data_IF_628061613258
#
_entry.id   IF_628061613258
#
_cell.length_a   1.000
_cell.length_b   1.000
_cell.length_c   1.000
_cell.angle_alpha   90.00
_cell.angle_beta   90.00
_cell.angle_gamma   90.00
#
_symmetry.space_group_name_H-M   'P 1'
#
loop_
_entity.id
_entity.type
_entity.pdbx_description
1 polymer ?
#
# COMPACT_ATOMS: atom_id res chain seq x y z
N UNK A 1 -1.97 28.33 2.74
CA UNK A 1 -1.66 27.03 3.42
C UNK A 1 0.04 27.28 4.06
N UNK A 2 0.54 27.63 4.69
CA UNK A 2 2.57 27.17 4.93
C UNK A 2 2.61 26.21 4.14
N UNK A 3 3.98 25.84 3.78
CA UNK A 3 4.91 24.42 3.70
C UNK A 3 4.58 23.30 4.36
N UNK A 4 4.65 23.55 6.07
CA UNK A 4 4.07 21.99 6.75
C UNK A 4 2.82 21.89 6.26
N UNK A 5 1.89 22.29 6.14
CA UNK A 5 0.67 21.88 6.41
C UNK A 5 0.42 21.63 4.55
N UNK A 6 1.34 22.01 3.52
CA UNK A 6 0.96 21.36 2.21
C UNK A 6 1.77 19.90 2.52
N UNK A 7 3.13 19.79 2.94
CA UNK A 7 3.70 18.96 3.05
C UNK A 7 3.01 17.97 3.82
N UNK A 8 2.49 18.14 5.06
CA UNK A 8 1.32 16.81 5.73
C UNK A 8 0.14 16.90 4.87
N UNK A 9 -0.53 17.47 4.11
CA UNK A 9 -1.85 17.18 3.02
C UNK A 9 -1.02 16.13 1.88
N UNK A 10 -0.06 16.78 1.31
CA UNK A 10 0.70 15.38 0.13
C UNK A 10 1.12 13.98 0.93
N UNK A 11 1.78 14.18 2.20
CA UNK A 11 1.91 13.09 3.26
C UNK A 11 0.40 11.85 3.18
N UNK A 12 -0.14 12.91 3.95
CA UNK A 12 -1.31 12.04 3.92
C UNK A 12 -2.39 11.46 2.31
N UNK A 13 -1.90 12.19 1.76
CA UNK A 13 -2.27 11.44 0.22
C UNK A 13 -1.27 10.24 0.38
N UNK A 14 -0.42 10.49 0.17
CA UNK A 14 1.03 9.79 -0.33
C UNK A 14 0.15 8.22 0.50
N UNK A 15 0.13 7.96 1.98
CA UNK A 15 -0.39 7.23 2.37
C UNK A 15 -1.22 5.74 1.96
N UNK A 16 -2.28 6.87 1.18
CA UNK A 16 -3.31 6.30 0.69
C UNK A 16 -3.13 5.14 -0.71
N UNK A 17 -2.10 5.67 -1.28
CA UNK A 17 -1.76 5.41 -2.42
C UNK A 17 -0.69 4.21 -2.25
N UNK A 18 0.22 4.47 -1.39
CA UNK A 18 1.68 3.54 -1.21
C UNK A 18 1.35 2.66 0.43
N UNK A 19 0.06 1.95 -0.20
CA UNK A 19 -0.56 1.48 1.21
C UNK A 19 0.94 0.55 2.05
N UNK A 20 1.95 0.02 1.60
CA UNK A 20 2.82 -1.05 2.22
C UNK A 20 4.16 -0.03 2.46
N UNK A 21 4.03 1.25 2.89
CA UNK A 21 4.79 2.42 2.75
C UNK A 21 4.76 3.20 4.31
N UNK A 22 5.79 3.87 5.08
CA UNK A 22 5.43 4.93 6.34
C UNK A 22 6.17 5.83 5.96
N UNK A 23 5.61 7.13 5.98
CA UNK A 23 6.28 8.13 6.05
C UNK A 23 7.05 8.90 7.16
N UNK A 24 7.95 9.48 7.54
CA UNK A 24 8.39 10.32 8.95
C UNK A 24 8.50 12.21 8.07
N UNK A 25 8.37 13.02 9.19
CA UNK A 25 8.69 14.16 8.30
C UNK A 25 8.50 14.79 9.80
N UNK A 26 10.15 16.05 8.98
CA UNK A 26 10.79 16.90 10.25
C UNK A 26 10.93 18.10 9.52
N UNK A 27 10.53 19.03 10.12
CA UNK A 27 10.75 20.78 9.84
C UNK A 27 11.56 21.15 10.74
N UNK A 28 13.17 21.52 9.63
CA UNK A 28 13.78 22.51 10.66
C UNK A 28 13.54 23.77 10.76
N UNK A 29 13.43 24.16 10.95
CA UNK A 29 13.20 26.31 11.50
C UNK A 29 14.10 26.67 10.69
N UNK A 30 15.26 26.17 11.66
CA UNK A 30 16.45 27.28 11.16
C UNK A 30 17.13 27.44 9.68
N UNK A 31 17.03 26.27 9.33
CA UNK A 31 17.64 25.67 7.44
C UNK A 31 16.46 25.94 6.57
N UNK A 32 15.08 26.05 7.20
CA UNK A 32 13.90 26.09 6.55
C UNK A 32 13.83 25.09 5.48
N UNK A 33 14.14 23.60 6.02
CA UNK A 33 14.38 22.43 5.33
C UNK A 33 13.19 21.79 6.04
N UNK A 34 12.83 20.93 5.23
CA UNK A 34 11.35 19.85 5.06
C UNK A 34 12.69 18.35 4.68
N UNK A 35 12.62 17.66 5.67
CA UNK A 35 12.87 16.42 5.34
C UNK A 35 11.94 14.99 5.14
N UNK A 36 11.77 14.68 4.44
CA UNK A 36 10.93 13.50 4.08
C UNK A 36 11.56 12.24 3.85
N UNK A 37 11.30 11.59 5.09
CA UNK A 37 11.21 9.48 5.07
C UNK A 37 10.77 8.96 4.77
N UNK A 38 10.99 8.06 3.51
CA UNK A 38 9.57 6.86 3.08
C UNK A 38 10.68 5.69 2.87
N UNK A 39 9.65 4.97 3.65
CA UNK A 39 10.01 3.91 4.16
C UNK A 39 8.71 2.50 3.77
N UNK A 40 9.34 1.56 3.04
CA UNK A 40 11.02 0.79 3.34
C UNK A 40 11.86 1.42 2.20
N UNK A 41 12.79 1.15 2.06
CA UNK A 41 13.65 1.22 0.62
C UNK A 41 13.51 1.07 -0.69
N UNK A 42 12.49 -0.01 -0.75
CA UNK A 42 12.71 -0.72 -1.94
C UNK A 42 11.35 -0.31 -2.24
N UNK A 43 10.51 0.99 -2.11
CA UNK A 43 9.74 1.85 -2.37
C UNK A 43 10.41 3.13 -2.46
N UNK A 44 11.57 3.78 -2.13
CA UNK A 44 12.36 4.68 -3.00
C UNK A 44 12.75 4.13 -3.36
N UNK A 45 13.58 3.00 -3.58
CA UNK A 45 14.49 2.88 -5.11
C UNK A 45 13.88 2.39 -6.17
N UNK A 46 12.75 1.24 -6.06
CA UNK A 46 12.50 0.37 -6.93
C UNK A 46 10.77 0.49 -7.14
N UNK A 47 10.43 1.10 -6.69
CA UNK A 47 8.91 1.84 -7.27
C UNK A 47 8.93 2.84 -8.08
N UNK A 48 8.65 2.77 -9.50
CA UNK A 48 8.51 3.71 -10.69
C UNK A 48 7.35 5.18 -10.40
N UNK A 49 6.11 4.47 -9.34
CA UNK A 49 5.20 5.39 -8.77
C UNK A 49 5.69 6.26 -7.92
N UNK A 50 6.57 5.84 -7.28
CA UNK A 50 6.92 6.63 -6.46
C UNK A 50 7.98 8.08 -6.76
N UNK A 51 9.14 7.40 -7.74
CA UNK A 51 9.57 8.17 -8.26
C UNK A 51 9.09 9.21 -8.86
N UNK A 52 8.00 9.22 -9.80
CA UNK A 52 7.52 10.18 -10.34
C UNK A 52 6.51 11.27 -9.75
N UNK A 53 5.62 10.32 -8.71
CA UNK A 53 5.00 11.19 -7.37
C UNK A 53 6.33 12.32 -6.69
N UNK A 54 7.68 11.69 -6.12
CA UNK A 54 8.76 13.02 -5.62
C UNK A 54 8.83 13.60 -6.25
N UNK A 55 9.44 13.59 -7.94
CA UNK A 55 9.46 14.75 -8.54
C UNK A 55 8.42 15.52 -9.06
N UNK A 56 7.01 15.23 -8.78
CA UNK A 56 6.48 16.16 -8.97
C UNK A 56 6.00 16.81 -7.53
N UNK A 57 6.17 16.30 -6.93
CA UNK A 57 5.74 17.20 -5.48
C UNK A 57 7.06 18.00 -5.21
N UNK A 58 8.00 17.73 -5.21
CA UNK A 58 9.50 18.34 -5.46
C UNK A 58 9.06 19.75 -6.31
N UNK A 59 8.75 19.79 -7.84
CA UNK A 59 8.82 20.50 -8.89
C UNK A 59 7.36 21.63 -8.34
N UNK A 60 6.58 20.59 -7.64
CA UNK A 60 4.92 21.85 -7.76
C UNK A 60 5.65 22.67 -6.00
N UNK A 61 6.91 21.89 -5.32
CA UNK A 61 7.29 22.84 -3.67
C UNK A 61 7.88 23.57 -4.52
N UNK A 62 8.99 23.30 -4.94
CA UNK A 62 9.90 24.61 -5.47
C UNK A 62 9.39 25.90 -6.14
N UNK A 63 8.45 25.74 -6.83
CA UNK A 63 7.09 26.65 -7.55
C UNK A 63 6.57 27.46 -6.22
N UNK A 64 5.76 26.58 -5.44
CA UNK A 64 5.04 27.57 -4.27
C UNK A 64 5.77 28.25 -3.18
N UNK A 65 6.97 27.48 -2.89
CA UNK A 65 7.67 27.68 -1.58
C UNK A 65 9.22 27.95 -1.85
N UNK A 66 9.64 28.82 -2.55
CA UNK A 66 11.00 28.92 -3.52
C UNK A 66 11.94 29.47 -2.36
N UNK A 67 11.78 29.81 -1.12
CA UNK A 67 12.70 30.27 -0.43
C UNK A 67 12.72 29.21 0.83
N UNK A 68 12.11 27.79 0.55
CA UNK A 68 12.54 26.87 1.48
C UNK A 68 13.14 25.32 0.83
N UNK A 69 13.46 24.61 1.64
CA UNK A 69 14.36 23.41 1.04
C UNK A 69 13.42 22.17 1.22
N UNK A 70 13.98 21.49 0.35
CA UNK A 70 12.51 19.77 0.54
C UNK A 70 13.97 18.47 0.59
N UNK A 71 13.80 17.88 0.79
CA UNK A 71 14.41 16.78 0.51
C UNK A 71 13.78 15.16 1.24
N UNK A 72 14.10 14.19 -0.04
CA UNK A 72 13.30 12.86 0.40
C UNK A 72 14.90 11.83 1.07
N UNK A 73 14.53 11.35 2.06
CA UNK A 73 15.71 10.09 2.14
C UNK A 73 14.74 9.07 2.58
N UNK A 74 15.54 7.81 3.10
CA UNK A 74 15.26 6.16 2.94
C UNK A 74 16.19 5.96 4.47
N UNK A 75 15.75 4.55 4.61
CA UNK A 75 16.75 4.68 5.99
C UNK A 75 17.79 4.10 6.07
N UNK A 76 18.49 3.87 4.37
CA UNK A 76 20.03 3.86 4.35
C UNK A 76 20.61 5.12 4.10
N UNK A 77 19.92 6.28 4.59
CA UNK A 77 20.83 7.64 4.38
C UNK A 77 21.51 7.88 5.58
N UNK A 78 22.47 8.89 5.13
CA UNK A 78 23.16 9.12 6.74
C UNK A 78 22.89 10.19 7.72
N UNK A 79 21.55 10.63 6.87
CA UNK A 79 20.88 11.75 7.74
C UNK A 79 19.83 11.32 8.16
N UNK A 80 19.02 11.04 9.55
CA UNK A 80 18.46 10.58 9.72
C UNK A 80 17.50 11.69 10.38
N UNK A 81 15.55 11.27 10.38
CA UNK A 81 14.60 12.02 11.38
C UNK A 81 14.97 11.86 12.66
N UNK A 82 15.20 12.38 13.47
CA UNK A 82 15.43 12.27 14.79
C UNK A 82 14.03 12.72 15.51
N UNK A 83 13.51 13.57 15.12
CA UNK A 83 12.14 14.15 15.84
C UNK A 83 10.77 14.03 14.81
N UNK A 84 10.14 13.62 14.36
CA UNK A 84 9.53 13.70 13.61
C UNK A 84 8.24 14.37 13.88
N UNK A 85 7.89 15.68 13.02
CA UNK A 85 6.50 16.48 13.53
C UNK A 85 5.25 15.71 12.73
N UNK A 86 5.42 14.90 11.99
CA UNK A 86 4.41 13.98 11.35
C UNK A 86 5.13 12.56 10.78
N UNK A 87 4.16 11.58 11.32
CA UNK A 87 4.56 10.21 10.95
C UNK A 87 2.97 9.14 10.72
N UNK A 88 3.43 8.46 9.89
CA UNK A 88 2.20 7.64 8.90
C UNK A 88 2.53 6.70 8.78
N UNK A 89 1.93 5.51 8.70
CA UNK A 89 1.78 4.03 8.50
C UNK A 89 0.53 3.90 7.58
N UNK A 90 0.90 3.23 6.39
CA UNK A 90 0.33 2.52 5.31
C UNK A 90 -0.31 1.14 5.99
N UNK A 91 -1.75 1.08 5.74
CA UNK A 91 -2.02 -0.54 6.38
C UNK A 91 -1.28 -1.62 5.89
N UNK A 92 -0.66 -1.98 5.22
CA UNK A 92 0.53 -2.45 4.81
C UNK A 92 1.32 -2.90 5.20
N UNK A 93 1.96 -1.79 5.83
CA UNK A 93 3.31 -1.50 6.33
C UNK A 93 3.84 -2.33 7.15
N UNK A 94 4.79 -2.97 7.24
CA UNK A 94 5.44 -3.72 8.30
C UNK A 94 6.87 -3.69 8.28
N UNK A 95 7.28 -2.97 9.57
CA UNK A 95 8.85 -2.55 9.66
C UNK A 95 9.70 -3.79 9.89
N UNK A 96 9.15 -4.91 9.47
CA UNK A 96 10.60 -6.00 9.07
C UNK A 96 10.20 -6.79 7.56
N UNK A 97 11.40 -6.53 6.96
CA UNK A 97 11.45 -6.99 5.80
C UNK A 97 11.68 -8.74 6.36
N UNK A 98 10.34 -9.65 6.14
CA UNK A 98 9.95 -10.57 6.40
C UNK A 98 10.83 -11.32 4.99
N UNK A 99 11.77 -12.41 4.83
CA UNK A 99 12.22 -12.60 4.18
C UNK A 99 10.82 -13.42 3.80
N UNK A 100 9.98 -13.33 2.18
CA UNK A 100 8.65 -13.84 2.07
C UNK A 100 8.86 -15.14 1.72
N UNK A 101 8.96 -16.32 2.48
CA UNK A 101 8.87 -17.07 2.93
C UNK A 101 7.59 -17.54 2.83
N UNK A 102 7.07 -18.28 1.66
CA UNK A 102 6.09 -18.92 0.93
C UNK A 102 6.07 -20.05 1.87
N UNK A 103 4.14 -20.01 2.70
CA UNK A 103 3.93 -21.00 3.06
C UNK A 103 3.43 -21.91 2.16
N UNK A 104 4.05 -22.27 1.41
CA UNK A 104 3.34 -24.04 0.92
C UNK A 104 2.89 -25.09 1.71
N UNK A 105 1.54 -24.61 1.47
CA UNK A 105 0.42 -25.60 2.39
C UNK A 105 0.37 -26.64 1.31
N UNK A 106 0.84 -27.98 1.67
CA UNK A 106 0.33 -29.46 1.02
C UNK A 106 -1.02 -29.64 1.85
N UNK A 107 -1.93 -28.92 0.71
CA UNK A 107 -3.37 -29.42 0.42
C UNK A 107 -3.94 -30.86 1.14
N UNK A 108 -3.23 -31.55 0.63
CA UNK A 108 -3.41 -33.27 1.17
C UNK A 108 -3.15 -33.65 2.73
N UNK A 109 -2.33 -32.38 3.24
CA UNK A 109 -2.22 -32.80 4.80
C UNK A 109 -3.22 -31.53 5.53
N UNK A 110 -3.81 -30.86 4.89
CA UNK A 110 -5.05 -30.15 5.29
C UNK A 110 -6.13 -30.95 5.76
N UNK A 111 -6.35 -31.05 7.11
CA UNK A 111 -7.27 -31.83 8.07
C UNK A 111 -8.60 -30.41 8.15
N UNK A 112 -9.78 -30.51 7.50
CA UNK A 112 -10.53 -29.49 8.11
C UNK A 112 -12.13 -29.95 8.70
N UNK A 113 -11.44 -30.09 10.38
CA UNK A 113 -12.26 -30.47 11.41
C UNK A 113 -13.42 -29.33 11.60
N UNK A 114 -14.81 -29.59 11.17
CA UNK A 114 -16.13 -28.49 11.90
C UNK A 114 -16.08 -28.99 12.91
N UNK A 115 -16.32 -27.69 13.54
CA UNK A 115 -17.24 -28.09 15.31
C UNK A 115 -18.96 -27.70 14.60
N UNK A 116 -19.83 -28.83 14.69
CA UNK A 116 -20.61 -28.59 14.73
C UNK A 116 -21.70 -28.18 15.31
N UNK A 117 -22.21 -26.91 15.99
CA UNK A 117 -22.77 -26.12 16.46
C UNK A 117 -24.22 -26.60 15.62
N UNK A 118 -24.95 -27.38 15.75
CA UNK A 118 -26.62 -27.87 15.06
C UNK A 118 -27.49 -26.68 14.17
N UNK A 119 -26.49 -26.28 12.78
CA UNK A 119 -28.09 -26.37 11.95
C UNK A 119 -26.61 -26.87 10.44
N UNK A 120 -27.86 -27.23 9.72
CA UNK A 120 -27.25 -27.89 8.53
C UNK A 120 -26.77 -26.96 7.68
N UNK A 121 -25.70 -26.94 6.95
CA UNK A 121 -25.19 -26.22 5.90
C UNK A 121 -24.38 -27.10 5.16
N UNK A 122 -24.76 -27.21 3.99
CA UNK A 122 -24.11 -28.34 2.38
C UNK A 122 -23.34 -27.17 1.95
N UNK A 123 -22.14 -27.90 1.90
CA UNK A 123 -21.00 -27.64 1.56
C UNK A 123 -20.59 -28.07 0.31
N UNK A 124 -20.74 -27.72 -1.09
CA UNK A 124 -20.34 -28.02 -2.50
C UNK A 124 -18.86 -27.47 -2.68
N UNK A 125 -17.54 -28.73 -2.62
CA UNK A 125 -16.52 -28.12 -2.65
C UNK A 125 -16.14 -28.85 -4.68
N UNK A 126 -16.12 -27.72 -5.70
CA UNK A 126 -15.89 -27.77 -6.75
C UNK A 126 -14.16 -27.66 -7.09
N UNK A 127 -13.52 -29.12 -7.10
CA UNK A 127 -12.01 -29.01 -7.54
C UNK A 127 -11.91 -28.95 -8.91
N UNK A 128 -11.33 -28.17 -9.78
CA UNK A 128 -10.87 -27.69 -10.94
C UNK A 128 -9.97 -28.54 -10.86
N UNK A 129 -9.11 -29.51 -11.74
CA UNK A 129 -8.41 -29.89 -12.03
C UNK A 129 -7.32 -29.19 -13.39
N UNK A 130 -6.03 -29.11 -13.49
CA UNK A 130 -5.78 -27.94 -14.11
C UNK A 130 -5.28 -28.52 -15.38
N UNK A 131 -6.26 -28.77 -16.63
CA UNK A 131 -5.99 -28.78 -17.89
C UNK A 131 -5.11 -27.52 -18.64
N UNK A 132 -4.02 -28.19 -18.98
CA UNK A 132 -3.31 -26.91 -19.96
C UNK A 132 -3.87 -26.52 -21.16
N UNK A 133 -4.69 -25.96 -21.38
CA UNK A 133 -5.26 -25.45 -21.92
C UNK A 133 -4.68 -23.99 -23.08
N UNK A 134 -3.79 -24.30 -23.82
CA UNK A 134 -3.55 -23.26 -24.93
C UNK A 134 -4.56 -22.41 -24.85
N UNK A 135 -4.03 -20.96 -25.08
CA UNK A 135 -5.15 -19.62 -25.29
C UNK A 135 -5.55 -19.70 -26.71
N UNK A 136 -6.30 -20.27 -27.18
CA UNK A 136 -7.30 -19.69 -28.50
C UNK A 136 -8.21 -18.76 -28.36
N UNK A 137 -8.11 -17.43 -28.71
CA UNK A 137 -8.97 -16.50 -28.45
C UNK A 137 -10.63 -16.27 -28.97
N UNK A 138 -11.04 -16.73 -27.70
CA UNK A 138 -13.11 -16.51 -28.39
C UNK A 138 -14.18 -16.12 -27.76
N UNK A 139 -14.39 -14.61 -28.11
CA UNK A 139 -15.36 -14.06 -27.02
C UNK A 139 -16.34 -14.68 -26.73
N UNK A 140 -16.87 -14.57 -25.65
CA UNK A 140 -17.89 -14.67 -24.88
C UNK A 140 -18.81 -13.95 -23.88
N UNK A 141 -19.67 -13.16 -24.01
CA UNK A 141 -20.56 -12.24 -23.63
C UNK A 141 -21.05 -11.94 -22.06
N UNK A 142 -20.65 -10.92 -21.54
CA UNK A 142 -21.00 -10.59 -20.01
C UNK A 142 -22.42 -10.51 -19.64
N UNK A 143 -22.81 -11.53 -19.07
CA UNK A 143 -24.19 -11.68 -18.41
C UNK A 143 -24.59 -10.85 -17.00
N UNK A 144 -25.26 -10.13 -16.80
CA UNK A 144 -25.22 -9.22 -15.13
C UNK A 144 -26.98 -9.89 -14.50
N UNK A 145 -26.38 -10.05 -13.79
CA UNK A 145 -27.70 -10.88 -12.74
C UNK A 145 -27.69 -10.00 -11.41
N UNK A 146 -28.83 -9.71 -11.65
CA UNK A 146 -29.30 -8.33 -10.42
C UNK A 146 -29.96 -9.10 -9.03
N UNK A 147 -29.43 -8.22 -7.98
CA UNK A 147 -29.88 -8.96 -6.79
C UNK A 147 -31.82 -8.04 -6.70
N UNK A 148 -32.84 -9.03 -5.81
CA UNK A 148 -33.68 -8.31 -5.94
C UNK A 148 -34.44 -9.01 -4.14
N UNK A 149 -34.09 -7.95 -3.30
CA UNK A 149 -34.40 -7.92 -2.03
C UNK A 149 -35.89 -8.48 -1.82
N UNK A 150 -35.97 -9.99 -1.05
CA UNK A 150 -37.51 -10.19 -0.59
C UNK A 150 -37.88 -8.97 0.74
N UNK A 151 -38.53 -8.04 0.85
CA UNK A 151 -39.02 -7.39 2.21
C UNK A 151 -40.18 -8.37 2.31
N UNK A 152 -39.86 -8.86 3.56
CA UNK A 152 -41.55 -9.18 4.29
C UNK A 152 -42.57 -8.43 4.86
N UNK A 153 -43.92 -8.46 4.67
CA UNK A 153 -44.89 -7.86 5.48
C UNK A 153 -45.69 -9.43 5.63
#
# INVERSE_FOLDING_TARGET
MNAVDYIIGKLESFISVFLSSKVRYEYDEKSRSHMIEVLPIEIYQQNDDYIEWESETFDEFISKYPSENICFISDDSLVKIDSPVFEKEGLYYTPFSVERKSIVFDMSSVQISRKLTKHNLLFTYNQSQPELNTIEETNIPVEYTNYSYLNAA
#
